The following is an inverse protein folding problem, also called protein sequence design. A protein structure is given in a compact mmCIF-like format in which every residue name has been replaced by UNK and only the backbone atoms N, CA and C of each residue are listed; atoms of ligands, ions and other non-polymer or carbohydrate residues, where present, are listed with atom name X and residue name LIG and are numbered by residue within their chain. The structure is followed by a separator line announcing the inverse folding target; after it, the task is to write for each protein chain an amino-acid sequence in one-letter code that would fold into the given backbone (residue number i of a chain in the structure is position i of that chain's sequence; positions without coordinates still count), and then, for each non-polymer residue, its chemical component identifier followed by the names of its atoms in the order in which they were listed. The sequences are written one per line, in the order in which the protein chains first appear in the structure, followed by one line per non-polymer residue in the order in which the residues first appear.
data_IF_705072828804
#
_entry.id   IF_705072828804
#
_cell.length_a   1.000
_cell.length_b   1.000
_cell.length_c   1.000
_cell.angle_alpha   90.00
_cell.angle_beta   90.00
_cell.angle_gamma   90.00
#
_symmetry.space_group_name_H-M   'P 1'
#
loop_
_entity.id
_entity.type
_entity.pdbx_description
1 polymer ?
#
# COMPACT_ATOMS: atom_id res chain seq x y z
N UNK A 1 4.79 26.62 16.36
CA UNK A 1 4.44 25.42 14.60
C UNK A 1 4.47 24.01 15.84
N UNK A 2 2.95 23.43 15.26
CA UNK A 2 2.79 22.43 15.92
C UNK A 2 3.26 21.12 15.00
N UNK A 3 3.54 20.11 16.27
CA UNK A 3 4.15 18.45 15.57
C UNK A 3 3.26 17.88 14.85
N UNK A 4 3.53 17.48 13.28
CA UNK A 4 2.90 16.71 12.37
C UNK A 4 3.59 15.52 12.38
N UNK A 5 4.99 15.38 13.02
CA UNK A 5 6.06 14.63 13.07
C UNK A 5 4.71 12.97 13.25
N UNK A 6 6.19 12.15 12.87
CA UNK A 6 4.60 10.80 13.47
C UNK A 6 6.30 9.79 13.69
N UNK A 7 5.65 8.04 13.78
CA UNK A 7 7.11 7.54 13.19
C UNK A 7 5.94 6.30 12.79
N UNK A 8 6.54 5.18 11.66
CA UNK A 8 6.02 4.75 11.11
C UNK A 8 7.96 3.37 10.41
N UNK A 9 7.23 2.26 10.46
CA UNK A 9 8.43 1.38 10.81
C UNK A 9 9.68 1.49 11.33
N UNK A 10 9.43 1.94 12.67
CA UNK A 10 10.23 2.64 13.25
C UNK A 10 11.27 3.61 12.54
N UNK A 11 11.00 4.19 11.49
CA UNK A 11 11.26 5.51 11.22
C UNK A 11 10.56 6.78 11.47
N UNK A 12 11.75 7.95 11.88
CA UNK A 12 11.24 9.31 11.93
C UNK A 12 10.47 9.85 10.55
N UNK A 13 9.06 10.51 10.79
CA UNK A 13 8.83 11.01 9.85
C UNK A 13 8.28 12.20 9.85
N UNK A 14 8.48 13.37 8.41
CA UNK A 14 8.69 14.82 9.25
C UNK A 14 7.07 14.97 8.97
N UNK A 15 5.80 13.59 8.46
CA UNK A 15 4.63 14.70 8.79
C UNK A 15 3.49 12.81 8.42
N UNK A 16 2.72 12.96 8.23
CA UNK A 16 1.55 11.68 8.07
C UNK A 16 1.59 11.44 6.60
N UNK A 17 2.28 11.92 5.67
CA UNK A 17 2.07 11.63 4.37
C UNK A 17 3.00 10.75 3.53
N UNK A 18 3.02 10.02 3.19
CA UNK A 18 3.76 8.77 2.55
C UNK A 18 3.03 8.61 1.27
N UNK A 19 4.03 8.78 -0.16
CA UNK A 19 3.52 8.35 -1.40
C UNK A 19 3.35 7.08 -1.36
N UNK A 20 2.50 6.62 -1.76
CA UNK A 20 2.08 5.16 -2.17
C UNK A 20 2.82 4.97 -3.59
N UNK A 21 2.85 3.43 -3.60
CA UNK A 21 3.36 3.20 -4.92
C UNK A 21 2.96 3.30 -6.56
N UNK A 22 3.34 4.05 -7.16
CA UNK A 22 2.60 4.59 -8.37
C UNK A 22 3.89 4.67 -9.37
N UNK A 23 3.46 5.06 -10.59
CA UNK A 23 4.27 5.31 -11.65
C UNK A 23 5.22 6.50 -11.71
N UNK A 24 4.48 7.74 -10.97
CA UNK A 24 5.08 8.81 -10.54
C UNK A 24 6.41 8.67 -9.82
N UNK A 25 6.79 7.75 -9.03
CA UNK A 25 7.78 7.47 -8.43
C UNK A 25 9.00 6.44 -9.04
N UNK A 26 8.96 6.39 -10.11
CA UNK A 26 9.50 6.21 -11.32
C UNK A 26 11.04 7.14 -11.88
N UNK A 27 10.39 8.39 -11.84
CA UNK A 27 11.01 9.13 -12.28
C UNK A 27 11.84 9.90 -10.87
N UNK A 28 13.56 9.94 -10.27
CA UNK A 28 14.32 10.61 -9.57
C UNK A 28 13.44 12.07 -9.33
N UNK A 29 13.74 12.67 -10.21
CA UNK A 29 13.06 14.25 -10.47
C UNK A 29 11.74 13.93 -9.35
N UNK A 30 10.72 13.43 -9.88
CA UNK A 30 9.32 13.56 -9.46
C UNK A 30 9.93 13.11 -7.70
N UNK A 31 10.17 12.39 -7.77
CA UNK A 31 10.76 11.67 -5.92
C UNK A 31 11.71 13.05 -5.23
N UNK A 32 12.05 13.57 -5.71
CA UNK A 32 12.48 14.94 -5.27
C UNK A 32 11.52 16.02 -4.61
N UNK A 33 10.79 16.33 -5.99
CA UNK A 33 9.72 16.97 -6.15
C UNK A 33 8.27 16.86 -4.94
N UNK A 34 8.48 15.22 -4.83
CA UNK A 34 7.52 15.05 -3.60
C UNK A 34 8.06 15.31 -2.21
N UNK A 35 9.57 15.26 -2.09
CA UNK A 35 10.16 15.58 -1.12
C UNK A 35 9.99 16.89 -0.50
N UNK A 36 9.98 18.17 -1.59
CA UNK A 36 10.15 19.45 -1.86
C UNK A 36 8.70 20.09 -1.61
N UNK A 37 7.78 19.15 -2.13
CA UNK A 37 5.84 19.03 -1.37
C UNK A 37 5.48 18.92 -0.36
N UNK A 38 6.18 18.14 0.60
CA UNK A 38 6.68 17.58 1.82
C UNK A 38 6.20 16.55 2.42
N UNK A 39 5.95 15.45 1.18
CA UNK A 39 6.11 13.92 1.53
C UNK A 39 7.03 13.53 2.96
N UNK A 40 6.65 12.68 3.34
CA UNK A 40 7.48 11.78 4.44
C UNK A 40 8.67 10.62 4.21
N UNK A 41 7.75 9.85 3.16
CA UNK A 41 8.39 8.89 2.27
C UNK A 41 7.47 8.33 1.37
N UNK A 42 8.58 7.85 0.46
CA UNK A 42 8.00 7.24 -1.21
C UNK A 42 8.12 5.90 -0.99
N UNK A 43 7.14 5.31 -1.31
CA UNK A 43 6.98 3.58 -1.56
C UNK A 43 7.61 4.12 -3.26
N UNK A 44 8.38 3.21 -3.61
CA UNK A 44 8.66 3.26 -5.26
C UNK A 44 7.57 1.73 -5.95
N UNK A 45 7.50 2.53 -6.81
CA UNK A 45 6.90 0.92 -8.20
C UNK A 45 7.61 -0.24 -7.33
N UNK A 46 6.20 -1.23 -7.81
CA UNK A 46 6.42 -2.32 -6.98
C UNK A 46 7.19 -3.09 -8.13
N UNK A 47 8.27 -4.01 -7.50
CA UNK A 47 9.05 -5.15 -8.71
C UNK A 47 7.91 -6.11 -8.61
N UNK A 48 7.69 -6.65 -9.93
CA UNK A 48 6.25 -7.88 -10.02
C UNK A 48 7.73 -8.97 -10.31
N UNK A 49 6.54 -10.31 -9.69
CA UNK A 49 7.33 -11.34 -9.69
C UNK A 49 7.87 -11.90 -10.65
N UNK A 50 6.67 -11.68 -11.90
CA UNK A 50 6.16 -12.11 -13.01
C UNK A 50 7.39 -11.45 -14.08
N UNK A 51 7.79 -10.27 -14.07
CA UNK A 51 9.44 -9.53 -14.64
C UNK A 51 10.47 -10.34 -13.82
N UNK A 52 10.52 -10.87 -13.14
CA UNK A 52 11.38 -11.53 -12.63
C UNK A 52 11.99 -12.78 -12.92
N UNK A 53 10.65 -13.61 -13.57
CA UNK A 53 10.81 -14.96 -13.79
C UNK A 53 11.12 -14.66 -15.80
N UNK A 54 10.67 -13.83 -16.15
CA UNK A 54 10.51 -13.66 -17.58
C UNK A 54 12.19 -13.03 -17.76
N UNK A 55 12.75 -12.17 -16.84
CA UNK A 55 14.46 -12.55 -17.33
C UNK A 55 15.08 -13.37 -16.48
N UNK A 56 14.68 -14.23 -16.33
CA UNK A 56 15.33 -15.47 -15.57
C UNK A 56 15.09 -16.90 -16.99
N UNK A 57 14.24 -16.51 -17.36
CA UNK A 57 13.92 -17.25 -18.85
C UNK A 57 14.67 -16.77 -19.84
N UNK A 58 14.85 -15.65 -19.92
CA UNK A 58 15.21 -15.16 -21.80
C UNK A 58 17.35 -15.28 -20.93
N UNK A 59 17.55 -15.01 -20.04
CA UNK A 59 19.17 -15.32 -19.52
C UNK A 59 18.98 -16.71 -19.63
N UNK A 60 18.68 -17.57 -19.48
CA UNK A 60 18.37 -19.36 -19.71
C UNK A 60 18.21 -19.76 -21.01
N UNK A 61 17.29 -18.68 -21.80
CA UNK A 61 17.13 -19.31 -23.35
C UNK A 61 18.45 -18.48 -24.40
N UNK A 62 19.09 -17.38 -23.67
CA UNK A 62 20.12 -16.70 -24.04
C UNK A 62 21.44 -17.42 -24.22
N UNK A 63 21.38 -17.65 -23.12
CA UNK A 63 22.63 -19.34 -22.29
C UNK A 63 22.41 -20.57 -23.47
N UNK A 64 21.29 -20.91 -23.17
CA UNK A 64 21.08 -22.10 -24.12
C UNK A 64 20.80 -21.80 -25.90
N UNK A 65 21.12 -20.84 -26.61
CA UNK A 65 20.99 -20.30 -27.81
C UNK A 65 21.89 -21.25 -28.60
N UNK A 66 22.93 -22.14 -27.88
CA UNK A 66 24.01 -22.71 -28.88
C UNK A 66 23.46 -24.41 -28.40
N UNK A 67 22.23 -24.90 -28.34
CA UNK A 67 21.94 -26.12 -28.51
C UNK A 67 20.12 -26.31 -28.53
N UNK A 68 19.95 -26.53 -30.24
CA UNK A 68 18.68 -27.13 -30.61
C UNK A 68 17.62 -26.11 -29.94
N UNK A 69 16.99 -25.68 -31.16
CA UNK A 69 15.45 -25.34 -31.44
C UNK A 69 14.30 -26.24 -30.98
N UNK A 70 13.36 -25.81 -29.93
CA UNK A 70 11.47 -26.11 -30.53
C UNK A 70 11.08 -24.66 -29.74
N UNK A 71 10.23 -24.29 -30.63
CA UNK A 71 9.23 -23.15 -30.32
C UNK A 71 8.39 -24.38 -30.39
N UNK A 72 7.56 -23.94 -28.76
CA UNK A 72 6.12 -23.78 -28.83
C UNK A 72 5.68 -23.85 -26.70
N UNK A 73 5.81 -22.54 -26.75
CA UNK A 73 4.52 -22.11 -25.41
C UNK A 73 4.63 -20.62 -25.22
N UNK A 74 3.96 -20.43 -26.28
CA UNK A 74 3.57 -19.18 -26.01
C UNK A 74 2.60 -18.69 -24.80
N UNK A 75 3.49 -18.52 -24.20
CA UNK A 75 2.76 -18.42 -22.27
C UNK A 75 1.38 -17.29 -22.75
N UNK A 76 0.74 -17.52 -21.45
CA UNK A 76 -0.42 -16.89 -21.08
C UNK A 76 0.15 -15.20 -20.50
N UNK A 77 1.64 -14.67 -20.12
CA UNK A 77 2.17 -13.80 -20.26
C UNK A 77 1.68 -12.57 -20.89
N UNK A 78 1.15 -11.15 -20.14
CA UNK A 78 0.98 -10.00 -20.97
C UNK A 78 2.17 -9.83 -21.57
N UNK A 79 2.34 -8.95 -23.20
CA UNK A 79 3.13 -8.36 -23.14
C UNK A 79 3.53 -6.90 -21.95
N UNK A 80 4.90 -7.21 -21.74
CA UNK A 80 5.40 -6.38 -20.68
C UNK A 80 6.37 -5.47 -21.46
N UNK A 81 5.92 -5.12 -22.51
CA UNK A 81 7.31 -4.63 -22.94
C UNK A 81 7.17 -3.02 -23.06
N UNK A 82 5.77 -2.44 -22.42
CA UNK A 82 6.34 -0.87 -21.80
C UNK A 82 6.36 -0.92 -19.68
N UNK A 83 6.60 -2.18 -19.03
CA UNK A 83 6.81 -2.18 -17.66
C UNK A 83 8.03 -3.06 -17.47
N UNK A 84 9.08 -3.01 -18.30
CA UNK A 84 10.13 -3.43 -18.22
C UNK A 84 11.40 -2.76 -17.13
N UNK A 85 10.76 -2.59 -16.09
CA UNK A 85 11.99 -2.46 -15.01
C UNK A 85 12.71 -3.54 -14.69
N UNK A 86 13.87 -4.45 -15.11
CA UNK A 86 15.11 -5.51 -14.84
C UNK A 86 15.31 -5.12 -13.30
N UNK A 87 16.01 -6.19 -12.76
CA UNK A 87 16.30 -6.39 -11.31
C UNK A 87 17.63 -5.20 -10.78
N UNK A 88 18.16 -5.23 -12.01
CA UNK A 88 18.96 -4.81 -11.91
C UNK A 88 19.03 -3.52 -11.71
N UNK A 89 17.93 -2.44 -12.93
CA UNK A 89 17.83 -1.72 -13.01
C UNK A 89 16.64 -0.61 -12.12
N UNK A 90 16.15 -1.85 -11.20
CA UNK A 90 15.67 -1.29 -10.60
C UNK A 90 16.54 -1.06 -8.92
N UNK A 91 17.61 -1.79 -8.61
CA UNK A 91 18.01 -1.65 -7.75
C UNK A 91 19.34 -0.42 -7.98
N UNK A 92 19.71 -0.26 -9.41
CA UNK A 92 20.68 1.01 -9.63
C UNK A 92 19.18 2.15 -9.47
N UNK A 93 18.52 1.97 -9.45
CA UNK A 93 17.07 3.42 -9.70
C UNK A 93 16.97 3.68 -7.97
N UNK A 94 16.86 2.35 -7.30
CA UNK A 94 16.36 2.58 -5.58
C UNK A 94 17.70 3.40 -5.34
N UNK A 95 19.06 2.92 -5.59
CA UNK A 95 20.58 3.61 -4.97
C UNK A 95 20.42 5.28 -5.49
N UNK A 96 19.87 5.37 -6.65
CA UNK A 96 19.79 6.84 -7.46
C UNK A 96 18.47 7.43 -6.82
N UNK A 97 17.52 7.01 -6.12
CA UNK A 97 16.65 8.06 -5.28
C UNK A 97 17.00 8.04 -4.06
N UNK A 98 17.31 6.75 -3.59
CA UNK A 98 18.05 7.25 -1.98
C UNK A 98 19.20 8.17 -1.77
N UNK A 99 20.03 8.66 -2.95
CA UNK A 99 21.10 9.58 -2.72
C UNK A 99 21.01 11.00 -3.48
N UNK A 100 19.29 11.08 -3.93
CA UNK A 100 19.10 12.41 -3.88
C UNK A 100 18.23 13.59 -3.08
N UNK A 101 17.40 12.62 -2.26
CA UNK A 101 16.64 12.96 -1.50
C UNK A 101 16.97 12.81 0.30
N UNK A 102 16.23 13.72 0.87
CA UNK A 102 16.76 12.88 2.79
C UNK A 102 15.51 12.18 3.37
N UNK A 103 14.37 12.14 2.78
CA UNK A 103 13.26 11.20 3.28
C UNK A 103 13.36 9.65 2.74
N UNK A 104 13.06 9.06 3.89
CA UNK A 104 12.77 7.78 3.08
C UNK A 104 12.70 7.14 2.59
N UNK A 105 13.27 6.05 1.78
CA UNK A 105 12.96 5.24 0.22
C UNK A 105 12.10 4.12 0.51
N UNK A 106 10.88 3.24 0.24
CA UNK A 106 11.05 2.02 1.12
C UNK A 106 10.61 1.45 -0.44
N UNK A 107 11.24 0.28 -0.72
CA UNK A 107 10.83 -0.64 -1.90
C UNK A 107 9.47 -1.31 -1.74
N UNK A 108 9.15 -1.46 -2.96
CA UNK A 108 8.09 -2.47 -2.93
C UNK A 108 7.82 -3.62 -4.21
N UNK A 109 7.87 -4.47 -3.23
CA UNK A 109 7.75 -6.17 -4.16
C UNK A 109 6.26 -6.51 -3.86
N UNK A 110 6.04 -6.91 -5.63
CA UNK A 110 4.52 -7.87 -5.38
C UNK A 110 4.65 -9.46 -6.37
N UNK A 111 4.41 -9.77 -5.52
CA UNK A 111 4.34 -11.44 -5.55
C UNK A 111 3.63 -12.64 -4.74
N UNK A 112 3.17 -13.45 -5.10
CA UNK A 112 2.88 -14.95 -4.66
C UNK A 112 3.85 -15.71 -4.31
N UNK A 113 4.87 -16.29 -4.69
CA UNK A 113 5.34 -17.29 -4.42
C UNK A 113 6.84 -16.69 -3.26
N UNK A 114 7.49 -17.83 -2.61
CA UNK A 114 8.61 -17.77 -1.61
C UNK A 114 9.75 -17.33 -2.34
N UNK A 115 9.59 -18.14 -3.33
CA UNK A 115 11.38 -18.64 -3.96
C UNK A 115 12.25 -17.71 -4.11
N UNK A 116 11.70 -15.91 -4.92
CA UNK A 116 12.68 -15.43 -5.55
C UNK A 116 12.80 -14.12 -4.27
N UNK A 117 11.78 -14.17 -3.69
CA UNK A 117 11.67 -13.25 -2.64
C UNK A 117 12.58 -12.77 -1.50
N UNK A 118 13.24 -13.62 -1.33
CA UNK A 118 14.25 -13.82 -0.33
C UNK A 118 15.60 -12.93 -0.62
N UNK A 119 15.91 -13.47 -1.59
CA UNK A 119 16.79 -13.23 -2.36
C UNK A 119 16.74 -11.56 -3.10
N UNK A 120 15.69 -10.84 -3.20
CA UNK A 120 15.09 -9.66 -3.58
C UNK A 120 15.21 -8.62 -2.83
N UNK A 121 14.88 -8.92 -1.76
CA UNK A 121 14.40 -8.48 -0.15
C UNK A 121 16.10 -8.13 0.24
N UNK A 122 17.15 -9.46 0.18
CA UNK A 122 18.36 -8.94 0.77
C UNK A 122 18.90 -7.95 -0.25
N UNK A 123 18.82 -8.02 -1.25
CA UNK A 123 19.34 -7.45 -2.57
C UNK A 123 18.71 -5.80 -2.62
N UNK A 124 17.38 -5.57 -2.05
CA UNK A 124 17.09 -4.38 -2.29
C UNK A 124 17.41 -3.49 -0.47
N UNK A 125 17.61 -4.22 0.68
CA UNK A 125 18.62 -3.79 2.02
C UNK A 125 20.15 -3.69 1.24
N UNK A 126 20.41 -3.96 0.25
CA UNK A 126 22.36 -3.67 0.06
C UNK A 126 22.45 -2.38 -1.18
N UNK A 127 20.79 -2.25 -1.78
CA UNK A 127 20.67 -1.31 -2.75
C UNK A 127 20.32 0.13 -1.55
N UNK A 128 20.17 0.12 -0.62
CA UNK A 128 20.12 1.21 0.54
C UNK A 128 18.74 0.99 0.89
N UNK A 129 17.61 0.49 0.75
CA UNK A 129 15.84 0.97 0.74
C UNK A 129 16.37 0.86 2.16
N UNK A 130 15.23 2.29 2.88
CA UNK A 130 14.67 2.36 4.52
C UNK A 130 13.65 1.24 5.02
N UNK A 131 13.09 0.75 4.16
CA UNK A 131 12.19 -0.31 4.28
C UNK A 131 11.42 -1.21 3.25
N UNK A 132 10.93 -1.85 3.55
CA UNK A 132 10.32 -3.17 2.21
C UNK A 132 8.56 -3.07 2.38
N UNK A 133 7.94 -2.61 1.31
CA UNK A 133 6.07 -2.99 1.26
C UNK A 133 6.13 -4.26 0.58
N UNK A 134 6.00 -5.01 1.48
CA UNK A 134 5.34 -6.52 0.53
C UNK A 134 4.26 -6.65 0.13
N UNK A 135 3.92 -6.56 -1.04
CA UNK A 135 2.28 -5.93 -1.82
C UNK A 135 1.85 -7.63 -1.96
N UNK A 136 1.34 -7.83 -1.43
CA UNK A 136 0.61 -9.54 -1.62
C UNK A 136 -0.37 -9.43 -2.31
N UNK A 137 -0.37 -8.89 -3.61
CA UNK A 137 -1.90 -9.35 -4.65
C UNK A 137 -1.72 -10.64 -4.72
N UNK A 138 -2.54 -11.36 -3.79
CA UNK A 138 -2.84 -12.72 -4.50
C UNK A 138 -4.05 -13.03 -4.69
N UNK A 139 -4.63 -13.38 -5.73
CA UNK A 139 -5.91 -13.67 -6.38
C UNK A 139 -6.61 -15.31 -6.21
N UNK A 140 -7.59 -15.46 -5.24
CA UNK A 140 -7.97 -17.05 -5.18
C UNK A 140 -8.73 -17.46 -6.22
N UNK A 141 -8.30 -17.91 -7.21
CA UNK A 141 -8.94 -18.54 -8.21
C UNK A 141 -9.55 -19.85 -8.50
N UNK A 142 -8.73 -20.32 -7.57
CA UNK A 142 -8.78 -22.02 -7.53
C UNK A 142 -9.84 -22.31 -6.34
N UNK A 143 -10.95 -22.89 -6.85
CA UNK A 143 -11.82 -23.29 -5.93
C UNK A 143 -11.23 -25.03 -4.94
N UNK A 144 -10.41 -25.16 -5.46
CA UNK A 144 -9.87 -26.15 -4.22
C UNK A 144 -8.54 -25.82 -3.20
N UNK A 145 -8.87 -24.35 -3.02
CA UNK A 145 -7.47 -23.59 -2.40
C UNK A 145 -8.26 -23.04 -1.42
N UNK A 146 -7.89 -23.58 0.10
CA UNK A 146 -8.73 -23.22 1.20
C UNK A 146 -8.08 -21.69 1.68
N UNK A 147 -8.79 -21.03 2.18
CA UNK A 147 -8.65 -19.86 3.01
C UNK A 147 -7.20 -19.96 3.96
N UNK A 148 -7.74 -21.17 4.45
CA UNK A 148 -6.11 -21.63 5.41
C UNK A 148 -4.87 -21.37 5.07
N UNK A 149 -4.88 -22.24 3.52
CA UNK A 149 -3.91 -22.45 2.71
C UNK A 149 -3.37 -21.28 2.22
N UNK A 150 -4.23 -20.14 1.67
CA UNK A 150 -3.97 -19.05 1.51
C UNK A 150 -3.05 -18.15 2.35
N UNK A 151 -3.51 -17.91 3.66
CA UNK A 151 -3.09 -17.60 5.00
C UNK A 151 -2.00 -17.73 4.99
N UNK A 152 -1.55 -19.21 5.28
CA UNK A 152 -0.30 -19.56 5.58
C UNK A 152 0.56 -19.63 4.72
N UNK A 153 0.46 -19.69 3.11
CA UNK A 153 1.22 -19.17 2.45
C UNK A 153 2.06 -17.61 2.21
N UNK A 154 1.26 -16.55 2.77
CA UNK A 154 1.17 -15.52 3.14
C UNK A 154 2.37 -15.19 4.31
N UNK A 155 1.80 -16.22 5.34
CA UNK A 155 2.84 -16.09 6.88
C UNK A 155 3.69 -16.79 6.60
N UNK A 156 4.39 -17.54 5.43
CA UNK A 156 5.20 -18.30 5.46
C UNK A 156 6.46 -17.45 4.48
N UNK A 157 5.76 -16.65 3.53
CA UNK A 157 6.46 -15.43 2.85
C UNK A 157 7.07 -13.92 3.37
N UNK A 158 6.27 -13.73 4.66
CA UNK A 158 6.38 -12.65 5.30
C UNK A 158 7.33 -13.25 6.52
N UNK A 159 7.38 -14.22 7.05
CA UNK A 159 8.20 -14.85 8.01
C UNK A 159 9.46 -14.97 7.29
N UNK A 160 9.69 -15.33 6.35
CA UNK A 160 11.24 -15.84 5.36
C UNK A 160 11.62 -14.25 5.20
N UNK A 161 11.01 -13.87 4.27
CA UNK A 161 11.27 -12.50 4.19
C UNK A 161 11.78 -11.42 5.33
N UNK A 162 10.66 -11.55 5.97
CA UNK A 162 11.77 -10.84 7.92
C UNK A 162 12.62 -11.35 8.25
N UNK A 163 12.98 -12.60 8.39
CA UNK A 163 13.63 -12.92 8.17
C UNK A 163 15.33 -12.99 8.02
N UNK A 164 15.39 -12.58 6.82
CA UNK A 164 16.53 -12.38 5.41
C UNK A 164 16.84 -10.97 5.46
N UNK A 165 16.40 -9.99 6.09
CA UNK A 165 16.85 -8.49 6.23
C UNK A 165 16.40 -7.99 8.03
N UNK A 166 17.50 -7.34 7.32
CA UNK A 166 17.37 -6.05 9.15
C UNK A 166 16.43 -5.02 8.62
N UNK A 167 15.58 -4.63 7.43
CA UNK A 167 15.36 -3.45 7.19
C UNK A 167 14.14 -3.34 7.77
N UNK A 168 13.11 -2.90 7.96
CA UNK A 168 11.46 -2.84 8.37
C UNK A 168 10.43 -3.49 7.10
N UNK A 169 9.71 -4.30 7.37
CA UNK A 169 8.53 -4.55 6.80
C UNK A 169 7.40 -4.13 6.84
N UNK A 170 6.38 -3.92 5.96
CA UNK A 170 5.12 -3.22 6.14
C UNK A 170 4.59 -4.82 5.18
N UNK A 171 3.26 -4.99 5.66
CA UNK A 171 2.74 -6.15 4.46
C UNK A 171 1.61 -5.28 3.75
N UNK A 172 1.19 -5.12 2.77
CA UNK A 172 0.03 -4.22 1.84
C UNK A 172 -1.08 -5.62 1.62
N UNK A 173 -1.98 -5.44 2.53
CA UNK A 173 -2.99 -6.60 2.60
C UNK A 173 -4.16 -5.71 1.25
N UNK A 174 -4.85 -7.33 1.22
CA UNK A 174 -6.43 -7.25 0.44
C UNK A 174 -7.24 -7.07 1.32
N UNK A 175 -8.59 -6.15 0.94
CA UNK A 175 -9.80 -6.72 2.22
C UNK A 175 -10.29 -7.86 2.04
N UNK A 176 -9.93 -8.95 1.50
CA UNK A 176 -10.79 -10.06 1.32
C UNK A 176 -10.29 -11.31 1.99
N UNK A 177 -10.06 -10.90 3.24
CA UNK A 177 -10.18 -11.65 4.19
C UNK A 177 -10.82 -11.72 5.40
N UNK A 178 -11.42 -13.26 5.89
CA UNK A 178 -12.20 -13.12 6.51
C UNK A 178 -12.92 -12.90 7.68
N UNK A 179 -11.34 -12.97 8.35
CA UNK A 179 -10.73 -12.18 9.95
C UNK A 179 -9.57 -11.80 9.75
N UNK A 180 -9.79 -10.42 9.35
CA UNK A 180 -8.29 -9.53 9.34
C UNK A 180 -7.93 -9.64 10.76
N UNK A 181 -8.23 -8.87 11.57
CA UNK A 181 -7.61 -9.25 12.72
C UNK A 181 -6.84 -10.02 13.15
N UNK A 182 -7.24 -11.40 12.94
CA UNK A 182 -6.40 -12.32 13.42
C UNK A 182 -5.05 -12.91 12.73
N UNK A 183 -5.89 -12.51 10.88
CA UNK A 183 -4.28 -12.70 10.37
C UNK A 183 -3.21 -11.41 10.24
N UNK A 184 -4.10 -10.17 10.70
CA UNK A 184 -2.98 -9.19 11.44
C UNK A 184 -2.48 -9.47 12.73
N UNK A 185 -2.70 -10.14 13.39
CA UNK A 185 -1.81 -10.87 14.80
C UNK A 185 -0.76 -11.56 14.12
N UNK A 186 -1.26 -12.54 13.58
CA UNK A 186 -0.32 -13.53 12.88
C UNK A 186 0.94 -13.55 11.73
N UNK A 187 0.36 -12.01 11.01
CA UNK A 187 1.74 -11.11 10.57
C UNK A 187 2.39 -10.41 11.57
N UNK A 188 2.26 -10.20 12.37
CA UNK A 188 3.18 -9.32 13.85
C UNK A 188 3.97 -10.57 13.92
N UNK A 189 3.51 -11.45 14.27
CA UNK A 189 3.73 -12.91 14.98
C UNK A 189 5.00 -13.11 13.86
N UNK A 190 4.66 -13.04 12.51
CA UNK A 190 5.21 -13.57 11.31
C UNK A 190 6.51 -12.23 11.11
N UNK A 191 6.71 -11.32 12.06
CA UNK A 191 8.06 -10.21 12.40
C UNK A 191 7.48 -9.64 11.57
N UNK A 192 6.27 -8.96 10.42
CA UNK A 192 5.82 -8.15 10.17
C UNK A 192 5.92 -6.46 11.13
N UNK A 193 6.54 -5.85 10.59
CA UNK A 193 6.46 -3.83 11.25
C UNK A 193 5.26 -3.33 11.34
N UNK A 194 4.79 -3.62 9.82
CA UNK A 194 3.73 -2.92 9.45
C UNK A 194 2.60 -3.09 8.45
N UNK A 195 0.89 -2.60 8.78
CA UNK A 195 0.31 -3.37 7.93
C UNK A 195 -0.19 -2.25 7.14
N UNK A 196 -0.53 -2.08 5.27
CA UNK A 196 -0.81 -1.23 4.85
C UNK A 196 -2.27 -1.67 4.28
N UNK A 197 -3.42 -0.80 4.86
CA UNK A 197 -4.75 -1.45 4.12
C UNK A 197 -5.42 -0.44 3.22
N UNK A 198 -5.80 -0.15 2.03
CA UNK A 198 -5.14 -1.68 1.54
C UNK A 198 -4.90 -1.44 0.06
N UNK A 199 -4.67 -3.03 -0.43
CA UNK A 199 -4.26 -2.90 -1.62
C UNK A 199 -5.36 -2.60 -2.58
N UNK A 200 -5.38 -2.04 -3.66
CA UNK A 200 -6.35 -1.73 -4.41
C UNK A 200 -6.64 -3.18 -5.65
N UNK A 201 -8.32 -3.70 -5.44
CA UNK A 201 -8.45 -4.54 -6.23
C UNK A 201 -9.05 -3.63 -7.18
N UNK A 202 -8.25 -4.32 -8.39
CA UNK A 202 -8.55 -4.06 -9.67
C UNK A 202 -9.41 -4.94 -10.25
N UNK A 203 -11.13 -4.49 -10.72
CA UNK A 203 -11.28 -5.35 -11.66
C UNK A 203 -11.20 -4.96 -13.21
N UNK A 204 -11.78 -6.51 -14.12
CA UNK A 204 -11.86 -6.03 -15.39
C UNK A 204 -13.72 -5.50 -16.21
N UNK A 205 -13.42 -4.62 -16.90
CA UNK A 205 -14.69 -4.50 -16.80
C UNK A 205 -15.07 -5.33 -18.54
N UNK A 206 -16.69 -5.20 -18.56
CA UNK A 206 -16.49 -6.23 -20.24
C UNK A 206 -17.64 -4.94 -21.50
N UNK A 207 -16.78 -5.71 -22.11
CA UNK A 207 -17.43 -4.73 -23.69
C UNK A 207 -18.21 -5.82 -24.31
N UNK A 208 -19.39 -5.00 -23.91
CA UNK A 208 -20.99 -5.80 -24.52
C UNK A 208 -20.72 -6.06 -25.95
N UNK A 209 -19.97 -5.05 -26.33
CA UNK A 209 -20.60 -5.37 -28.41
C UNK A 209 -19.47 -5.75 -29.03
N UNK A 210 -18.05 -6.23 -27.92
CA UNK A 210 -17.26 -6.87 -29.00
C UNK A 210 -16.60 -8.35 -28.03
N UNK A 211 -17.62 -8.38 -27.25
CA UNK A 211 -17.77 -9.37 -26.43
C UNK A 211 -16.09 -9.27 -25.56
N UNK A 212 -15.50 -8.58 -25.25
CA UNK A 212 -14.15 -8.32 -24.79
C UNK A 212 -13.85 -8.67 -23.14
N UNK A 213 -13.01 -8.85 -22.52
CA UNK A 213 -12.97 -8.48 -21.47
C UNK A 213 -11.81 -7.68 -21.25
N UNK A 214 -12.09 -6.56 -20.90
CA UNK A 214 -11.21 -4.69 -20.79
C UNK A 214 -10.59 -4.69 -19.10
N UNK A 215 -8.78 -4.70 -19.10
CA UNK A 215 -8.86 -3.94 -18.39
C UNK A 215 -8.66 -2.66 -18.13
N UNK A 216 -9.08 -2.50 -16.93
CA UNK A 216 -9.89 -1.18 -16.47
C UNK A 216 -9.11 -0.10 -14.96
N UNK A 217 -8.73 1.17 -15.48
CA UNK A 217 -8.24 1.40 -14.31
C UNK A 217 -8.94 2.89 -14.21
N UNK A 218 -9.42 2.79 -12.87
CA UNK A 218 -10.00 4.24 -11.91
C UNK A 218 -9.18 4.47 -10.71
N UNK A 219 -9.02 5.69 -10.47
CA UNK A 219 -8.36 6.28 -9.74
C UNK A 219 -9.20 6.36 -8.65
N UNK A 220 -8.85 6.16 -6.99
CA UNK A 220 -9.25 5.75 -6.08
C UNK A 220 -10.15 7.02 -5.57
N UNK A 221 -11.63 6.89 -4.88
CA UNK A 221 -11.85 8.15 -4.65
C UNK A 221 -12.55 8.47 -3.26
N UNK A 222 -12.55 9.27 -2.29
CA UNK A 222 -13.06 9.61 -1.42
C UNK A 222 -13.83 8.97 -0.20
N UNK A 223 -14.65 8.05 -0.95
CA UNK A 223 -15.36 7.26 -0.38
C UNK A 223 -14.69 5.58 -0.39
N UNK A 224 -14.08 5.38 -0.71
CA UNK A 224 -13.10 4.00 -0.81
C UNK A 224 -12.26 4.09 0.61
N UNK A 225 -11.94 5.64 1.39
CA UNK A 225 -11.08 5.57 2.34
C UNK A 225 -12.28 5.09 3.55
N UNK A 226 -13.89 5.09 3.25
CA UNK A 226 -14.67 4.34 4.43
C UNK A 226 -13.69 2.99 5.18
N UNK A 227 -14.22 2.21 4.19
CA UNK A 227 -13.30 0.93 4.47
C UNK A 227 -12.02 0.39 5.23
N UNK A 228 -11.09 1.61 4.93
CA UNK A 228 -10.34 1.59 5.15
C UNK A 228 -9.85 2.47 6.76
N UNK A 229 -10.48 3.20 7.18
CA UNK A 229 -11.22 3.34 8.45
C UNK A 229 -11.77 2.91 9.66
N UNK A 230 -12.64 1.94 8.92
CA UNK A 230 -12.96 1.04 9.60
C UNK A 230 -11.79 -0.12 10.21
N UNK A 231 -11.09 -0.45 9.26
CA UNK A 231 -10.63 -1.56 9.96
C UNK A 231 -9.37 -1.36 10.62
N UNK A 232 -8.85 -0.11 10.54
CA UNK A 232 -7.89 0.80 10.80
C UNK A 232 -8.23 1.16 12.63
N UNK A 233 -9.37 1.50 12.47
CA UNK A 233 -10.37 1.98 14.05
C UNK A 233 -10.51 0.62 14.48
N UNK A 234 -10.74 -0.63 14.21
CA UNK A 234 -10.98 -2.14 14.93
C UNK A 234 -9.61 -2.29 15.23
N UNK A 235 -8.67 -2.01 14.38
CA UNK A 235 -7.05 -2.88 14.52
C UNK A 235 -6.06 -2.05 15.71
N UNK A 236 -6.78 -0.66 15.64
CA UNK A 236 -5.85 0.22 16.69
C UNK A 236 -5.51 -0.39 18.27
N UNK A 237 -4.77 -0.55 18.29
CA UNK A 237 -4.65 -1.03 19.91
C UNK A 237 -4.71 -2.44 20.39
N UNK A 238 -5.09 -2.76 19.30
CA UNK A 238 -4.78 -4.96 19.47
C UNK A 238 -3.40 -5.15 18.73
N UNK A 239 -3.06 -4.67 17.89
CA UNK A 239 -1.78 -5.12 17.60
C UNK A 239 -0.67 -3.75 18.10
N UNK A 240 0.62 -4.35 17.88
CA UNK A 240 1.83 -3.79 18.46
C UNK A 240 2.68 -3.09 16.78
N UNK A 241 2.22 -3.63 15.85
CA UNK A 241 2.79 -3.08 14.77
C UNK A 241 2.40 -1.74 13.93
N UNK A 242 2.42 -0.95 13.34
CA UNK A 242 2.13 0.27 12.95
C UNK A 242 0.81 0.00 11.11
N UNK A 243 0.05 0.68 11.38
CA UNK A 243 -0.66 0.66 10.23
C UNK A 243 -0.96 1.95 9.50
N UNK A 244 -0.52 1.61 8.34
CA UNK A 244 -1.25 2.86 7.00
C UNK A 244 -2.30 2.16 5.74
N UNK A 245 -2.96 3.53 6.25
CA UNK A 245 -4.06 3.78 5.16
C UNK A 245 -3.32 3.60 4.00
N UNK A 246 -3.92 3.45 2.70
CA UNK A 246 -3.84 3.48 1.02
C UNK A 246 -4.72 3.51 0.27
N UNK A 247 -5.36 4.32 -0.34
CA UNK A 247 -6.52 4.22 -1.32
C UNK A 247 -7.65 5.25 -0.25
N UNK A 248 -7.79 6.60 -1.48
CA UNK A 248 -9.24 7.39 -0.75
C UNK A 248 -8.59 8.14 0.22
N UNK A 249 -7.37 8.98 0.28
CA UNK A 249 -7.02 10.13 0.64
C UNK A 249 -6.53 11.26 -0.39
N UNK A 250 -7.36 12.00 -0.34
CA UNK A 250 -7.40 12.83 -1.60
C UNK A 250 -7.63 14.48 -0.72
N UNK A 251 -7.35 14.80 0.76
CA UNK A 251 -7.73 15.77 1.54
C UNK A 251 -6.75 16.00 3.10
N UNK A 252 -6.92 17.27 3.45
CA UNK A 252 -6.47 16.54 4.87
C UNK A 252 -7.15 16.57 5.72
N UNK A 253 -8.79 16.73 5.77
CA UNK A 253 -9.85 15.59 6.14
C UNK A 253 -9.64 14.31 6.17
N UNK A 254 -9.16 13.80 4.76
CA UNK A 254 -9.10 11.94 5.11
C UNK A 254 -7.70 11.56 5.61
N UNK A 255 -7.06 12.68 5.53
CA UNK A 255 -5.47 12.40 6.62
C UNK A 255 -6.26 12.36 7.85
N UNK A 256 -6.50 13.78 8.77
CA UNK A 256 -7.10 13.47 9.98
C UNK A 256 -7.91 12.91 10.17
N UNK A 257 -8.79 12.00 9.45
CA UNK A 257 -9.49 10.95 9.65
C UNK A 257 -8.87 9.63 9.54
N UNK A 258 -7.46 9.60 8.94
CA UNK A 258 -6.83 8.13 8.74
C UNK A 258 -6.15 8.24 10.44
N UNK A 259 -5.50 9.30 10.74
CA UNK A 259 -4.94 9.52 11.90
C UNK A 259 -5.34 9.49 13.15
N UNK A 260 -7.19 9.63 13.35
CA UNK A 260 -8.23 9.33 13.58
C UNK A 260 -8.85 8.35 14.46
N UNK A 261 -8.55 7.42 13.22
CA UNK A 261 -8.95 5.76 13.13
C UNK A 261 -7.78 5.13 13.89
N UNK A 262 -6.45 5.46 13.85
CA UNK A 262 -5.22 4.83 14.44
C UNK A 262 -3.86 5.17 13.54
N UNK A 263 -4.49 5.34 12.57
CA UNK A 263 -3.01 5.05 11.68
C UNK A 263 -1.73 6.00 11.95
N UNK A 264 -0.77 5.54 11.46
CA UNK A 264 0.34 6.16 11.62
C UNK A 264 1.01 6.68 10.49
N UNK A 265 0.41 6.54 9.32
CA UNK A 265 0.39 7.14 8.21
C UNK A 265 -0.64 7.21 7.18
N UNK A 266 -0.51 8.23 6.34
CA UNK A 266 -1.65 8.06 5.42
C UNK A 266 -1.08 7.82 3.70
N UNK A 267 -1.02 7.50 2.95
CA UNK A 267 -0.42 7.13 1.87
C UNK A 267 -1.60 7.22 0.63
N UNK A 268 -1.31 8.06 -0.21
CA UNK A 268 -1.68 8.84 -1.18
C UNK A 268 -0.97 8.38 -2.68
N UNK A 269 -1.69 7.95 -3.81
CA UNK A 269 -1.56 7.79 -5.42
C UNK A 269 -1.93 8.82 -6.27
N UNK A 270 -3.31 8.25 -6.12
CA UNK A 270 -4.86 8.81 -6.95
C UNK A 270 -4.56 10.46 -6.78
N UNK A 271 -5.08 11.01 -5.79
CA UNK A 271 -4.58 12.27 -5.29
C UNK A 271 -3.60 13.04 -6.39
N UNK A 272 -2.35 12.27 -5.97
CA UNK A 272 -1.09 13.35 -6.75
C UNK A 272 -1.41 13.40 -8.69
N UNK A 273 -1.96 11.61 -9.71
CA UNK A 273 -2.37 11.77 -10.40
C UNK A 273 -3.44 12.82 -11.33
N UNK A 274 -4.81 12.96 -10.42
CA UNK A 274 -5.50 14.09 -10.53
C UNK A 274 -4.81 15.32 -10.12
N UNK A 275 -3.87 15.86 -8.87
CA UNK A 275 -3.85 17.46 -8.89
C UNK A 275 -2.89 17.55 -8.78
N UNK A 276 -1.87 17.07 -9.63
CA UNK A 276 -0.26 17.07 -9.36
C UNK A 276 0.20 16.64 -8.08
N UNK A 277 2.21 16.74 -7.73
CA UNK A 277 2.48 16.19 -6.87
C UNK A 277 2.24 17.85 -5.51
N UNK A 278 2.50 19.02 -6.10
CA UNK A 278 2.77 19.83 -5.13
C UNK A 278 1.33 20.03 -4.23
N UNK A 279 0.23 18.64 -4.44
CA UNK A 279 -1.30 18.81 -3.92
C UNK A 279 -0.61 18.81 -2.71
N UNK A 280 0.04 17.48 -2.19
CA UNK A 280 0.95 17.52 -0.81
C UNK A 280 1.10 18.45 -0.36
N UNK A 281 1.70 20.02 -0.55
CA UNK A 281 1.94 20.77 0.40
C UNK A 281 0.71 21.40 0.75
N UNK A 282 -0.87 21.91 -0.27
CA UNK A 282 -1.82 22.06 -0.08
C UNK A 282 -2.17 21.24 1.19
N UNK A 283 -2.65 20.21 0.93
CA UNK A 283 -2.74 19.24 1.99
C UNK A 283 -2.06 19.03 3.52
N UNK A 284 -0.57 19.44 3.60
CA UNK A 284 -0.41 20.10 4.71
C UNK A 284 -0.44 20.79 5.12
N UNK A 285 -0.54 22.25 4.43
CA UNK A 285 -1.54 23.37 4.98
C UNK A 285 -2.34 23.19 5.24
N UNK A 286 -3.72 23.14 4.96
CA UNK A 286 -5.15 22.53 5.19
C UNK A 286 -5.04 21.84 6.69
N UNK A 287 -4.04 21.05 6.54
CA UNK A 287 -3.55 20.27 7.66
C UNK A 287 -3.46 20.85 8.71
N UNK A 288 -2.17 21.90 8.67
CA UNK A 288 -1.80 22.85 9.96
C UNK A 288 -2.85 23.77 10.29
N UNK A 289 -3.71 24.41 9.59
CA UNK A 289 -5.09 25.24 9.86
C UNK A 289 -6.00 24.59 10.50
N UNK A 290 -6.11 23.60 10.34
CA UNK A 290 -7.40 22.59 10.95
C UNK A 290 -6.73 22.23 11.97
N UNK A 291 -5.18 21.51 12.92
CA UNK A 291 -5.03 21.25 14.14
C UNK A 291 -4.78 22.36 14.79
N UNK A 292 -4.53 23.96 14.10
CA UNK A 292 -4.33 25.05 15.25
C UNK A 292 -5.69 25.33 15.24
N UNK A 293 -6.53 25.26 14.38
CA UNK A 293 -8.27 25.83 14.55
C UNK A 293 -8.66 25.27 15.88
N UNK A 294 -8.50 23.78 16.20
CA UNK A 294 -8.78 23.00 17.01
C UNK A 294 -7.54 22.76 18.16
N UNK A 295 -7.10 23.27 18.21
CA UNK A 295 -5.95 23.67 19.38
C UNK A 295 -5.30 22.17 19.80
N UNK A 296 -4.62 21.96 18.95
CA UNK A 296 -3.80 19.81 18.82
C UNK A 296 -2.73 20.54 19.06
N UNK A 297 -1.93 20.24 20.07
CA UNK A 297 -0.56 20.75 19.62
C UNK A 297 0.52 19.82 18.67
N UNK A 298 0.23 18.57 18.95
CA UNK A 298 0.66 17.16 17.78
C UNK A 298 -0.80 16.51 17.21
N UNK A 299 0.04 15.88 16.10
CA UNK A 299 -0.84 14.64 15.63
C UNK A 299 -0.82 13.35 16.08
N UNK A 300 0.26 13.09 17.07
CA UNK A 300 -0.08 12.00 18.04
C UNK A 300 -1.02 11.77 19.19
N UNK A 301 -1.78 13.31 20.17
CA UNK A 301 -2.43 13.27 20.51
C UNK A 301 -4.07 12.95 19.96
N UNK A 302 -3.93 13.14 19.08
CA UNK A 302 -5.32 12.49 18.12
C UNK A 302 -5.36 11.25 17.47
N UNK A 303 -4.07 10.57 17.59
CA UNK A 303 -4.01 9.32 16.83
C UNK A 303 -5.17 7.89 17.79
N UNK A 304 -5.47 7.71 16.62
CA UNK A 304 -6.67 6.60 17.80
C UNK A 304 -8.14 7.00 18.67
N UNK A 305 -7.86 8.37 18.33
CA UNK A 305 -8.80 9.00 19.15
C UNK A 305 -10.83 8.63 19.01
N UNK A 306 -10.34 8.40 17.43
CA UNK A 306 -12.05 7.58 16.94
C UNK A 306 -11.85 5.92 16.96
N UNK A 307 -10.66 5.27 17.58
CA UNK A 307 -10.45 3.95 17.38
C UNK A 307 -11.49 3.19 18.38
N UNK A 308 -12.22 2.22 17.87
CA UNK A 308 -12.78 1.22 18.60
C UNK A 308 -12.46 1.04 20.20
N UNK A 309 -11.31 1.10 20.44
CA UNK A 309 -10.89 1.65 21.66
C UNK A 309 -11.33 2.52 22.77
N UNK A 310 -11.07 3.91 21.77
CA UNK A 310 -10.87 4.89 22.13
C UNK A 310 -12.85 5.85 22.53
N UNK A 311 -13.60 5.61 21.72
CA UNK A 311 -15.09 5.77 21.25
C UNK A 311 -15.73 5.15 22.47
N UNK A 312 -16.83 6.35 23.36
CA UNK A 312 -17.83 5.66 24.38
C UNK A 312 -18.76 4.17 23.72
N UNK A 313 -18.89 4.85 22.58
CA UNK A 313 -20.08 3.76 21.66
C UNK A 313 -19.61 3.16 20.80
N UNK A 314 -19.12 1.42 21.12
CA UNK A 314 -18.33 0.59 19.85
C UNK A 314 -19.42 0.37 18.61
N UNK A 315 -20.62 0.31 18.74
CA UNK A 315 -21.52 -0.27 18.14
C UNK A 315 -21.70 0.69 16.66
N UNK A 316 -20.77 1.60 16.58
CA UNK A 316 -20.56 2.03 14.91
C UNK A 316 -19.42 0.49 14.35
N UNK A 317 -18.68 0.40 14.98
CA UNK A 317 -18.23 -0.67 14.33
C UNK A 317 -18.22 -2.19 14.57
N UNK A 318 -19.47 -1.94 14.89
CA UNK A 318 -19.72 -3.45 15.12
C UNK A 318 -21.06 -4.37 14.62
N UNK A 319 -21.47 -5.19 14.81
CA UNK A 319 -23.03 -5.41 13.67
C UNK A 319 -24.02 -4.60 13.37
N UNK A 320 -24.09 -4.12 14.48
CA UNK A 320 -25.10 -3.24 15.39
C UNK A 320 -25.50 -1.37 14.12
N UNK A 321 -24.59 -1.35 13.78
CA UNK A 321 -24.30 -0.20 13.14
C UNK A 321 -25.27 -0.58 11.45
N UNK A 322 -25.46 -1.87 11.34
CA UNK A 322 -26.40 -1.78 10.32
C UNK A 322 -27.50 -1.58 10.46
N UNK A 323 -27.95 -1.19 11.29
CA UNK A 323 -29.19 -1.01 11.53
C UNK A 323 -29.49 0.73 11.74
N UNK A 324 -28.96 1.11 12.31
CA UNK A 324 -28.43 2.45 12.20
C UNK A 324 -28.11 3.40 11.13
N UNK A 325 -27.19 2.43 10.39
CA UNK A 325 -27.30 3.34 9.09
C UNK A 325 -28.20 3.31 7.95
N UNK A 326 -29.39 2.12 8.13
CA UNK A 326 -30.52 1.75 7.31
C UNK A 326 -31.64 3.10 7.73
N UNK A 327 -31.56 3.63 9.12
CA UNK A 327 -32.30 3.92 9.93
C UNK A 327 -32.37 5.59 9.41
N UNK A 328 -31.33 6.09 9.34
CA UNK A 328 -30.52 6.89 9.01
C UNK A 328 -30.47 7.52 7.41
N UNK A 329 -31.04 6.70 6.65
CA UNK A 329 -31.43 6.96 5.28
C UNK A 329 -32.73 8.22 4.94
N UNK A 330 -32.63 9.32 4.37
CA UNK A 330 -33.51 10.41 4.06
C UNK A 330 -33.31 10.40 2.53
N UNK A 331 -34.68 10.68 1.95
CA UNK A 331 -34.44 10.84 0.47
C UNK A 331 -33.85 12.25 0.17
N UNK A 332 -33.62 13.20 1.31
CA UNK A 332 -32.23 14.01 0.76
C UNK A 332 -31.27 14.06 0.37
N UNK A 333 -30.66 13.00 1.29
CA UNK A 333 -29.19 12.32 0.91
C UNK A 333 -29.36 12.13 -0.43
N UNK A 334 -30.14 12.12 -1.20
CA UNK A 334 -30.60 10.79 -2.36
C UNK A 334 -30.07 12.22 -3.81
N UNK A 335 -30.21 12.94 -3.47
CA UNK A 335 -30.73 14.15 -4.39
C UNK A 335 -28.99 15.22 -4.44
N UNK A 336 -28.29 14.61 -3.84
CA UNK A 336 -26.94 15.55 -3.56
C UNK A 336 -25.70 14.73 -3.77
N UNK A 337 -26.33 13.94 -4.67
CA UNK A 337 -25.17 12.91 -4.77
C UNK A 337 -25.02 12.52 -6.31
N UNK A 338 -25.70 12.96 -7.14
CA UNK A 338 -25.58 13.09 -8.61
C UNK A 338 -25.30 14.51 -9.27
#
# INVERSE_FOLDING_TARGET
MIDISTQYLGLKLKGPIVVSSTPLSESVENIRRMEEAGASAVVLTSLFEEQLALESRTLDEDLSRGTESFAESLGYLPDFNDYSMTHESYLGFLHRARSVVGIPILASLNGATSGGWIRFAKDIEKAGADAIELNTYALATDPAQTSAEIELQLLELVDGVCRAVKIPVAVKLSPAFTSLPHLAARLEDAGAQGIVLFNRFYQPDFDIETLEVRPTLHFSTPSELLLRLHWAAILFGHLNIDIAISGGVHSAEDVLKGIMAGANVTMMASALHIHGIEHIGRILDDLNDWLEKHEYASLNEMRGSLSRRSVPDTSPYDRGNYIKTLSSYSLRQTVAAF
#
